data_IF_732424348157
#
_entry.id   IF_732424348157
#
_cell.length_a   1.000
_cell.length_b   1.000
_cell.length_c   1.000
_cell.angle_alpha   90.00
_cell.angle_beta   90.00
_cell.angle_gamma   90.00
#
_symmetry.space_group_name_H-M   'P 1'
#
loop_
_entity.id
_entity.type
_entity.pdbx_description
1 polymer ?
#
# COMPACT_ATOMS: atom_id res chain seq x y z
N UNK A 1 -1.99 -14.39 0.24
CA UNK A 1 -1.11 -13.70 -0.21
C UNK A 1 -1.48 -12.70 0.20
N UNK A 2 -1.07 -11.86 1.43
CA UNK A 2 -1.76 -10.23 1.47
C UNK A 2 -0.96 -9.12 0.84
N UNK A 3 -1.68 -8.32 0.18
CA UNK A 3 -1.09 -7.03 -0.21
C UNK A 3 -1.36 -5.98 0.79
N UNK A 4 -2.24 -6.09 1.65
CA UNK A 4 -1.96 -5.07 2.99
C UNK A 4 -1.70 -6.00 4.27
N UNK A 5 -0.71 -5.76 5.00
CA UNK A 5 -0.54 -5.84 6.34
C UNK A 5 -0.27 -4.91 7.30
N UNK A 6 -0.41 -5.31 8.67
CA UNK A 6 -0.29 -4.12 9.76
C UNK A 6 0.93 -4.62 10.46
N UNK A 7 1.96 -3.59 10.56
CA UNK A 7 3.29 -4.05 11.28
C UNK A 7 3.10 -3.19 12.79
N UNK A 8 3.50 -4.00 13.52
CA UNK A 8 3.55 -3.35 14.98
C UNK A 8 5.14 -2.78 15.35
N UNK A 9 4.72 -1.76 16.00
CA UNK A 9 5.93 -0.61 16.66
C UNK A 9 5.85 -0.96 17.94
N UNK A 10 6.65 -1.08 18.95
CA UNK A 10 6.65 -1.18 20.10
C UNK A 10 7.52 0.64 20.41
N UNK A 11 6.62 1.07 21.44
CA UNK A 11 7.55 2.29 21.69
C UNK A 11 9.05 1.89 22.79
N UNK A 12 9.78 2.53 21.95
CA UNK A 12 11.09 2.69 22.96
C UNK A 12 10.76 3.98 24.17
N UNK A 13 11.93 4.05 25.15
CA UNK A 13 12.10 4.66 26.16
C UNK A 13 13.11 6.25 25.60
N UNK A 14 13.04 6.02 24.21
CA UNK A 14 14.42 7.22 23.51
C UNK A 14 13.42 8.17 22.59
N UNK A 15 13.35 8.92 23.26
CA UNK A 15 12.76 10.53 22.91
C UNK A 15 13.87 11.20 22.06
N UNK A 16 13.21 12.28 21.34
CA UNK A 16 14.32 13.04 20.54
C UNK A 16 15.05 13.80 21.79
N UNK A 17 14.42 14.64 23.08
CA UNK A 17 14.30 15.25 23.57
C UNK A 17 15.32 14.63 24.58
N UNK A 18 15.23 13.60 25.12
CA UNK A 18 16.46 12.79 25.20
C UNK A 18 17.83 12.67 25.16
N UNK A 19 17.77 12.45 22.91
CA UNK A 19 19.02 12.25 22.81
C UNK A 19 19.28 13.19 22.37
N UNK A 20 19.17 14.73 22.84
CA UNK A 20 19.33 16.28 22.28
C UNK A 20 20.11 16.24 23.77
N UNK A 21 19.23 16.11 25.32
CA UNK A 21 19.89 15.65 26.48
C UNK A 21 21.30 15.36 26.94
N UNK A 22 20.83 14.00 26.09
CA UNK A 22 22.23 13.04 26.58
C UNK A 22 23.25 13.45 25.46
N UNK A 23 23.10 14.16 24.27
CA UNK A 23 24.11 14.66 23.03
C UNK A 23 24.28 13.06 22.47
N UNK A 24 22.97 12.09 22.46
CA UNK A 24 23.36 10.84 21.83
C UNK A 24 23.49 10.75 20.21
N UNK A 25 24.18 10.07 19.70
CA UNK A 25 24.99 9.94 18.58
C UNK A 25 24.14 9.30 17.72
N UNK A 26 23.95 9.53 16.56
CA UNK A 26 22.89 8.79 15.37
C UNK A 26 23.16 7.45 15.94
N UNK A 27 24.19 6.57 15.69
CA UNK A 27 23.98 5.25 15.34
C UNK A 27 23.44 4.54 16.58
N UNK A 28 24.27 5.16 18.08
CA UNK A 28 23.55 5.10 19.13
C UNK A 28 22.27 5.52 19.56
N UNK A 29 21.73 6.33 18.74
CA UNK A 29 20.02 6.40 19.11
C UNK A 29 19.20 5.89 18.34
N UNK A 30 19.73 5.44 17.60
CA UNK A 30 18.82 3.87 16.02
C UNK A 30 18.87 2.74 17.12
N UNK A 31 20.30 2.18 17.94
CA UNK A 31 20.34 1.01 18.63
C UNK A 31 19.39 1.64 20.11
N UNK A 32 19.24 2.38 20.26
CA UNK A 32 18.29 2.32 21.98
C UNK A 32 16.72 2.58 21.07
N UNK A 33 16.20 3.07 20.19
CA UNK A 33 15.12 3.02 19.59
C UNK A 33 14.73 1.51 19.20
N UNK A 34 15.65 0.36 19.28
CA UNK A 34 15.29 -1.02 18.62
C UNK A 34 15.03 -1.51 20.00
N UNK A 35 14.70 -1.41 21.05
CA UNK A 35 14.56 -1.71 22.45
C UNK A 35 13.68 -1.30 23.16
N UNK A 36 12.87 -2.35 23.42
CA UNK A 36 11.39 -1.85 24.24
C UNK A 36 12.00 -1.02 24.68
N UNK A 37 10.78 0.14 25.33
CA UNK A 37 10.75 0.70 26.63
C UNK A 37 10.26 -0.19 27.91
N UNK A 38 10.00 0.09 29.20
CA UNK A 38 9.94 -0.23 30.32
C UNK A 38 8.80 -0.67 30.30
N UNK A 39 7.16 -0.05 29.76
CA UNK A 39 6.24 -0.50 29.43
C UNK A 39 5.60 0.30 28.07
N UNK A 40 5.85 -0.21 27.35
CA UNK A 40 6.02 -0.25 25.73
C UNK A 40 4.47 -0.27 25.33
N UNK A 41 3.93 1.07 24.53
CA UNK A 41 3.02 1.22 23.68
C UNK A 41 3.54 0.40 22.52
N UNK A 42 2.25 -0.26 21.89
CA UNK A 42 2.00 -0.81 20.68
C UNK A 42 1.25 0.31 19.55
N UNK A 43 1.86 0.64 18.55
CA UNK A 43 1.65 1.16 17.35
C UNK A 43 1.30 0.35 16.07
N UNK A 44 0.20 0.16 15.41
CA UNK A 44 -0.24 -0.55 14.52
C UNK A 44 0.24 0.30 13.11
N UNK A 45 0.65 -0.26 12.36
CA UNK A 45 1.44 0.38 11.22
C UNK A 45 0.26 -0.34 9.67
N UNK A 46 -0.31 0.19 9.53
CA UNK A 46 -1.00 -0.13 7.91
C UNK A 46 -0.07 -0.24 6.75
N UNK A 47 0.42 -1.06 6.06
CA UNK A 47 1.56 -1.11 4.99
C UNK A 47 1.39 -1.85 3.92
N UNK A 48 0.87 -1.40 2.80
CA UNK A 48 0.39 -1.63 1.19
C UNK A 48 1.69 -1.05 0.30
N UNK A 49 1.62 -1.04 -1.13
CA UNK A 49 2.18 -0.39 -1.75
C UNK A 49 2.09 0.66 -2.09
N UNK A 50 3.08 1.63 -1.79
CA UNK A 50 3.07 3.18 -1.08
C UNK A 50 3.03 3.97 -2.91
N UNK A 51 2.84 3.57 -3.90
CA UNK A 51 2.80 3.46 -5.46
C UNK A 51 3.81 5.20 -5.39
N UNK A 52 4.75 5.11 -5.38
CA UNK A 52 5.68 5.49 -5.47
C UNK A 52 6.45 6.69 -6.66
N UNK A 53 6.47 8.00 -6.16
CA UNK A 53 6.32 8.53 -8.03
C UNK A 53 7.99 8.29 -8.17
N UNK A 54 8.70 7.80 -6.70
CA UNK A 54 10.25 7.63 -7.82
C UNK A 54 10.83 6.25 -7.22
N UNK A 55 9.67 5.28 -7.75
CA UNK A 55 9.61 4.17 -7.91
C UNK A 55 10.66 3.28 -7.74
N UNK A 56 11.49 2.61 -6.85
CA UNK A 56 12.56 1.95 -6.98
C UNK A 56 12.54 0.57 -7.10
N UNK A 57 11.60 0.24 -7.23
CA UNK A 57 10.98 -1.02 -8.20
C UNK A 57 10.84 -1.60 -9.33
N UNK A 58 10.87 0.33 -10.21
CA UNK A 58 10.72 0.35 -11.63
C UNK A 58 11.95 0.43 -12.28
N UNK A 59 13.20 0.58 -11.77
CA UNK A 59 14.53 1.23 -12.07
C UNK A 59 15.06 -0.37 -12.23
N UNK A 60 15.01 -1.17 -11.40
CA UNK A 60 15.31 -2.62 -10.93
C UNK A 60 14.79 -3.85 -12.05
N UNK A 61 13.69 -3.37 -12.37
CA UNK A 61 12.97 -4.39 -13.35
C UNK A 61 13.40 -3.99 -14.72
N UNK A 62 14.29 -5.34 -14.76
CA UNK A 62 14.85 -5.91 -16.71
C UNK A 62 14.18 -5.77 -17.65
N UNK A 63 12.90 -5.84 -17.38
CA UNK A 63 11.78 -6.35 -18.55
C UNK A 63 10.72 -5.42 -18.57
N UNK A 64 10.70 -4.03 -17.70
CA UNK A 64 10.02 -2.66 -17.68
C UNK A 64 8.36 -3.33 -17.54
N UNK A 65 8.58 -4.35 -16.09
CA UNK A 65 7.35 -5.04 -16.15
C UNK A 65 6.55 -4.44 -14.77
N UNK A 66 7.19 -3.52 -14.02
CA UNK A 66 6.86 -2.49 -13.15
C UNK A 66 6.66 -1.15 -13.95
N UNK A 67 5.82 -0.50 -13.87
CA UNK A 67 5.75 1.15 -15.27
C UNK A 67 4.78 2.11 -14.25
N UNK A 68 4.72 3.28 -14.50
CA UNK A 68 3.76 4.08 -13.70
C UNK A 68 3.10 3.97 -15.05
N UNK A 69 1.56 4.66 -14.50
CA UNK A 69 0.58 5.02 -15.23
C UNK A 69 0.79 6.88 -15.03
N UNK A 70 -0.20 7.42 -16.48
CA UNK A 70 -0.22 8.37 -16.48
C UNK A 70 -1.01 9.46 -15.36
N UNK A 71 -1.87 8.31 -14.07
CA UNK A 71 -2.78 8.60 -13.63
C UNK A 71 -1.88 8.47 -12.08
N UNK A 72 -0.92 8.54 -12.18
CA UNK A 72 0.34 8.37 -10.65
C UNK A 72 0.21 6.75 -10.22
N UNK A 73 0.32 5.67 -10.58
CA UNK A 73 -0.31 4.47 -10.24
C UNK A 73 0.62 3.82 -10.73
N UNK A 74 2.03 3.32 -9.89
CA UNK A 74 2.59 2.07 -10.50
C UNK A 74 2.27 0.78 -10.65
N UNK A 75 2.28 0.25 -12.14
CA UNK A 75 1.38 -1.16 -12.39
C UNK A 75 2.21 -1.82 -12.14
N UNK A 76 1.57 -2.85 -12.73
CA UNK A 76 2.64 -4.36 -12.52
C UNK A 76 1.93 -5.01 -13.85
N UNK A 77 2.59 -5.03 -15.14
CA UNK A 77 2.44 -6.04 -16.50
C UNK A 77 2.90 -7.24 -16.17
N UNK A 78 1.77 -7.92 -15.75
CA UNK A 78 1.88 -9.59 -15.60
C UNK A 78 2.45 -10.13 -16.01
N UNK A 79 1.82 -9.66 -17.60
CA UNK A 79 2.60 -11.05 -18.87
C UNK A 79 3.85 -10.62 -19.70
N UNK A 80 4.62 -9.84 -18.68
CA UNK A 80 6.33 -9.13 -18.84
C UNK A 80 6.68 -9.29 -17.87
N UNK A 81 6.32 -9.69 -16.83
CA UNK A 81 6.93 -9.96 -15.62
C UNK A 81 7.67 -12.04 -15.75
N UNK A 82 8.96 -11.60 -15.63
CA UNK A 82 10.15 -13.20 -15.54
C UNK A 82 10.31 -13.25 -14.36
N UNK A 83 10.18 -13.07 -13.24
CA UNK A 83 9.64 -13.42 -11.79
C UNK A 83 11.65 -12.77 -11.24
N UNK A 84 12.55 -12.29 -11.35
CA UNK A 84 13.75 -11.78 -11.00
C UNK A 84 13.55 -11.45 -9.38
N UNK A 85 12.54 -10.79 -8.83
CA UNK A 85 12.07 -10.67 -7.66
C UNK A 85 13.04 -9.48 -7.69
N UNK A 86 13.89 -8.78 -8.08
CA UNK A 86 14.56 -7.64 -8.07
C UNK A 86 13.66 -6.82 -7.35
N UNK A 87 12.54 -6.15 -7.96
CA UNK A 87 12.04 -5.42 -7.38
C UNK A 87 11.12 -5.66 -6.08
N UNK A 88 11.34 -6.63 -5.72
CA UNK A 88 10.69 -7.10 -4.60
C UNK A 88 11.73 -6.75 -3.12
N UNK A 89 13.15 -7.31 -3.59
CA UNK A 89 13.95 -6.87 -2.67
C UNK A 89 14.31 -5.04 -3.07
N UNK A 90 14.39 -4.30 -3.65
CA UNK A 90 14.54 -2.86 -3.78
C UNK A 90 13.56 -2.27 -3.19
N UNK A 91 12.36 -3.07 -3.19
CA UNK A 91 10.98 -1.93 -2.27
C UNK A 91 11.39 -1.76 -0.55
N UNK A 92 11.63 -0.49 -0.21
CA UNK A 92 11.56 -0.32 1.10
C UNK A 92 10.58 -0.76 2.31
N UNK A 93 9.86 -1.01 1.24
CA UNK A 93 8.44 -1.37 2.33
C UNK A 93 8.11 -2.93 3.01
N UNK A 94 8.89 -3.46 1.47
CA UNK A 94 8.38 -4.72 1.53
C UNK A 94 6.97 -5.34 0.85
N UNK A 95 6.41 -4.80 -0.12
CA UNK A 95 4.68 -4.77 -0.31
C UNK A 95 4.69 -6.02 -1.37
N UNK A 96 5.97 -6.41 -2.05
CA UNK A 96 5.83 -6.86 -3.34
C UNK A 96 6.02 -8.57 -2.79
N UNK A 97 4.86 -9.34 -3.53
CA UNK A 97 4.94 -10.63 -3.00
C UNK A 97 4.84 -11.23 -4.49
N UNK A 98 5.99 -12.74 -4.35
CA UNK A 98 6.06 -13.49 -5.72
C UNK A 98 4.43 -14.66 -5.73
N UNK A 99 4.66 -14.86 -7.00
CA UNK A 99 3.40 -15.85 -7.08
C UNK A 99 4.44 -17.17 -6.74
N UNK A 100 4.29 -18.14 -5.68
CA UNK A 100 4.96 -19.36 -5.45
C UNK A 100 3.69 -20.35 -6.74
N UNK A 101 2.89 -20.66 -6.71
CA UNK A 101 1.74 -21.36 -6.65
C UNK A 101 1.25 -20.59 -7.82
N UNK A 102 0.51 -22.00 -9.19
CA UNK A 102 -0.92 -21.33 -9.82
C UNK A 102 -2.22 -22.14 -9.51
N UNK A 103 -2.88 -20.78 -8.12
CA UNK A 103 -3.75 -21.37 -7.49
C UNK A 103 -4.89 -21.54 -8.00
N UNK A 104 -5.37 -21.02 -9.79
CA UNK A 104 -6.34 -21.20 -10.51
C UNK A 104 -6.47 -22.54 -10.65
N UNK A 105 -5.55 -23.41 -10.63
CA UNK A 105 -5.12 -24.67 -11.49
C UNK A 105 -5.01 -25.82 -10.21
N UNK A 106 -5.10 -25.43 -9.21
CA UNK A 106 -4.89 -26.36 -8.21
C UNK A 106 -6.68 -27.22 -7.58
N UNK A 107 -6.70 -28.14 -7.99
CA UNK A 107 -7.54 -29.40 -8.32
C UNK A 107 -8.14 -29.30 -7.07
N UNK A 108 -7.49 -29.25 -5.67
CA UNK A 108 -7.88 -29.32 -4.50
C UNK A 108 -8.80 -28.26 -3.86
N UNK A 109 -8.47 -27.42 -4.41
CA UNK A 109 -9.31 -26.37 -4.18
C UNK A 109 -10.75 -26.24 -4.31
N UNK A 110 -11.29 -26.92 -5.36
CA UNK A 110 -12.78 -27.22 -5.00
C UNK A 110 -13.63 -28.43 -4.37
N UNK A 111 -12.17 -29.23 -4.05
CA UNK A 111 -12.69 -30.16 -2.83
C UNK A 111 -12.71 -29.49 -1.15
N UNK A 112 -11.76 -28.16 -1.11
CA UNK A 112 -11.98 -27.59 0.14
C UNK A 112 -12.51 -26.47 0.39
N UNK A 113 -12.88 -25.90 -1.25
CA UNK A 113 -13.96 -24.47 -1.09
C UNK A 113 -14.65 -25.26 -2.66
N UNK A 114 -16.35 -25.21 -1.88
CA UNK A 114 -16.83 -25.92 -3.07
C UNK A 114 -17.32 -24.57 -4.41
N UNK A 115 -17.19 -23.49 -3.86
CA UNK A 115 -17.32 -22.15 -4.74
C UNK A 115 -16.22 -21.76 -5.76
N UNK A 116 -15.01 -22.57 -5.27
CA UNK A 116 -13.89 -22.68 -6.45
C UNK A 116 -14.16 -23.50 -7.54
N UNK A 117 -14.85 -24.62 -8.06
CA UNK A 117 -15.62 -24.81 -8.63
C UNK A 117 -15.28 -24.22 -9.88
N UNK A 118 -16.21 -24.89 -11.22
CA UNK A 118 -15.95 -24.36 -12.38
C UNK A 118 -17.50 -23.17 -12.55
N UNK A 119 -18.53 -23.65 -12.10
CA UNK A 119 -19.35 -22.54 -11.57
C UNK A 119 -19.29 -21.65 -10.85
N UNK A 120 -18.43 -21.95 -9.39
CA UNK A 120 -18.49 -20.97 -8.16
C UNK A 120 -17.20 -19.86 -9.38
N UNK A 121 -16.33 -20.05 -10.39
CA UNK A 121 -15.45 -19.17 -11.22
C UNK A 121 -16.36 -18.28 -11.61
N UNK A 122 -17.32 -19.05 -12.56
CA UNK A 122 -17.91 -17.81 -13.44
C UNK A 122 -18.94 -16.69 -12.84
N UNK A 123 -18.50 -16.69 -11.57
CA UNK A 123 -18.98 -15.35 -10.67
C UNK A 123 -18.00 -14.35 -10.16
N UNK A 124 -17.21 -14.76 -10.69
CA UNK A 124 -15.67 -14.35 -10.25
C UNK A 124 -15.59 -12.55 -11.55
N UNK A 125 -14.84 -11.67 -11.40
CA UNK A 125 -14.96 -10.27 -11.50
C UNK A 125 -13.77 -10.30 -13.01
N UNK A 126 -14.27 -10.57 -14.14
CA UNK A 126 -13.65 -10.96 -15.48
C UNK A 126 -12.46 -9.85 -15.69
N UNK A 127 -12.70 -8.56 -15.46
CA UNK A 127 -11.74 -7.51 -15.39
C UNK A 127 -10.60 -7.50 -14.60
N UNK A 128 -10.69 -8.69 -13.63
CA UNK A 128 -9.69 -8.59 -12.77
C UNK A 128 -8.52 -9.80 -13.26
N UNK A 129 -7.00 -9.36 -13.89
CA UNK A 129 -6.37 -10.13 -14.24
C UNK A 129 -5.89 -11.17 -13.33
N UNK A 130 -6.03 -12.90 -14.01
CA UNK A 130 -5.51 -13.82 -13.25
C UNK A 130 -4.38 -14.02 -13.38
N UNK A 131 -3.30 -13.68 -12.34
CA UNK A 131 -2.05 -14.24 -11.96
C UNK A 131 -1.78 -15.48 -12.10
N UNK A 132 -0.65 -15.59 -12.85
CA UNK A 132 0.04 -17.25 -13.20
C UNK A 132 0.97 -17.28 -11.77
N UNK A 133 1.75 -17.99 -11.99
CA UNK A 133 2.63 -18.73 -11.06
C UNK A 133 4.01 -18.09 -11.32
N UNK A 134 5.17 -17.81 -10.75
CA UNK A 134 6.16 -17.13 -11.06
C UNK A 134 6.30 -15.41 -11.39
N UNK A 135 5.26 -14.71 -11.33
CA UNK A 135 5.09 -13.62 -11.47
C UNK A 135 5.14 -12.71 -10.16
N UNK A 136 4.93 -10.85 -9.96
CA UNK A 136 5.43 -10.44 -8.55
C UNK A 136 4.09 -9.72 -8.98
N UNK A 137 3.17 -9.56 -7.29
CA UNK A 137 2.17 -9.08 -7.23
C UNK A 137 2.00 -7.97 -6.06
N UNK A 138 1.45 -7.13 -5.98
CA UNK A 138 0.99 -6.20 -5.15
C UNK A 138 0.08 -5.02 -5.02
N UNK A 139 -0.12 -4.87 -4.41
CA UNK A 139 -1.71 -3.67 -4.41
C UNK A 139 -1.57 -2.71 -5.65
N UNK A 140 -2.73 -3.08 -5.94
CA UNK A 140 -3.02 -2.10 -7.45
C UNK A 140 -3.90 -0.99 -7.10
N UNK A 141 -4.32 -0.46 -6.61
CA UNK A 141 -5.36 0.52 -5.96
C UNK A 141 -6.70 0.33 -6.20
N UNK A 142 -6.84 -1.44 -6.60
CA UNK A 142 -8.15 -1.50 -7.50
C UNK A 142 -8.49 -0.81 -9.02
N UNK A 143 -7.43 -1.14 -9.42
CA UNK A 143 -7.81 -0.71 -11.37
C UNK A 143 -8.69 -1.26 -11.61
N UNK A 144 -9.21 -1.81 -11.61
CA UNK A 144 -10.40 -2.29 -12.24
C UNK A 144 -11.90 -1.61 -11.83
N UNK A 145 -11.92 -1.40 -10.55
CA UNK A 145 -12.68 -0.30 -9.72
C UNK A 145 -12.29 1.13 -10.69
N UNK A 146 -11.17 1.98 -10.68
CA UNK A 146 -10.64 2.93 -11.29
C UNK A 146 -11.02 2.65 -12.69
N UNK A 147 -11.00 1.88 -13.30
CA UNK A 147 -11.35 1.99 -15.17
C UNK A 147 -12.53 1.90 -15.05
N UNK A 148 -13.49 1.08 -14.30
CA UNK A 148 -15.00 0.70 -14.44
C UNK A 148 -15.71 2.22 -13.82
N UNK A 149 -15.18 2.98 -12.94
CA UNK A 149 -15.47 4.17 -12.58
C UNK A 149 -15.60 5.28 -13.80
N UNK A 150 -14.17 5.00 -14.33
CA UNK A 150 -14.01 5.86 -15.73
C UNK A 150 -14.70 6.08 -16.82
N UNK A 151 -15.38 4.60 -17.12
CA UNK A 151 -15.82 4.43 -17.69
C UNK A 151 -17.66 4.50 -17.41
N UNK A 152 -17.87 4.88 -17.08
CA UNK A 152 -19.09 5.18 -16.37
C UNK A 152 -19.22 6.57 -16.04
N UNK A 153 -18.14 7.45 -15.65
CA UNK A 153 -17.92 8.89 -15.74
C UNK A 153 -18.10 9.09 -17.32
N UNK A 154 -17.60 8.80 -18.27
CA UNK A 154 -17.14 8.75 -19.70
C UNK A 154 -18.74 8.29 -20.21
N UNK A 155 -19.46 7.42 -20.03
CA UNK A 155 -20.73 7.59 -20.24
C UNK A 155 -21.75 8.44 -20.25
N UNK A 156 -21.69 8.72 -19.26
CA UNK A 156 -22.90 9.94 -18.58
C UNK A 156 -22.05 11.41 -18.92
N UNK A 157 -20.89 11.73 -19.68
CA UNK A 157 -20.20 12.65 -19.87
C UNK A 157 -20.04 13.49 -18.89
N UNK A 158 -19.66 13.26 -17.84
CA UNK A 158 -19.54 14.15 -16.81
C UNK A 158 -17.81 14.00 -15.83
N UNK A 159 -17.12 14.56 -15.63
CA UNK A 159 -16.02 14.47 -14.63
C UNK A 159 -16.41 13.61 -13.30
N UNK A 160 -15.29 12.77 -13.10
CA UNK A 160 -15.45 11.70 -11.76
C UNK A 160 -15.68 12.67 -10.48
N UNK A 161 -16.79 12.53 -10.04
CA UNK A 161 -16.86 13.34 -8.50
C UNK A 161 -16.08 12.47 -7.66
N UNK A 162 -15.69 12.99 -6.55
CA UNK A 162 -15.08 12.66 -5.10
C UNK A 162 -16.00 11.76 -4.96
N UNK A 163 -15.17 10.38 -4.36
CA UNK A 163 -15.73 9.20 -3.39
C UNK A 163 -16.52 8.47 -4.35
N UNK A 164 -16.63 8.53 -5.63
CA UNK A 164 -17.35 7.51 -6.95
C UNK A 164 -16.62 6.45 -7.00
N UNK A 165 -15.61 6.48 -7.10
CA UNK A 165 -14.13 5.31 -6.68
C UNK A 165 -14.01 5.00 -5.69
N UNK A 166 -14.47 3.78 -4.98
CA UNK A 166 -13.95 3.37 -4.13
C UNK A 166 -12.77 2.02 -3.69
N UNK A 167 -11.93 2.04 -2.91
CA UNK A 167 -10.96 0.47 -2.76
C UNK A 167 -11.68 -0.51 -2.22
N UNK A 168 -11.61 -1.71 -2.83
CA UNK A 168 -11.97 -3.01 -1.60
C UNK A 168 -11.67 -2.79 -0.31
N UNK A 169 -10.63 -2.21 -0.18
CA UNK A 169 -9.93 -1.85 1.37
C UNK A 169 -10.60 -0.72 2.12
N UNK A 170 -10.83 -0.02 1.81
CA UNK A 170 -12.18 1.31 1.85
C UNK A 170 -13.36 0.78 2.26
N UNK A 171 -13.89 0.46 1.35
CA UNK A 171 -15.32 -0.64 1.15
C UNK A 171 -14.97 -1.68 2.35
N UNK A 172 -14.55 -2.02 2.64
CA UNK A 172 -14.05 -2.97 3.49
C UNK A 172 -13.96 -2.38 4.87
N UNK A 173 -13.53 -1.56 5.52
CA UNK A 173 -13.39 -0.51 6.29
C UNK A 173 -14.64 -0.02 7.19
N UNK A 174 -15.36 -0.68 8.03
CA UNK A 174 -16.41 -0.14 8.56
C UNK A 174 -15.66 0.88 9.35
N UNK A 175 -14.59 1.21 9.99
CA UNK A 175 -14.53 2.93 10.71
C UNK A 175 -14.12 3.60 9.73
N UNK A 176 -14.10 3.83 8.39
CA UNK A 176 -14.38 4.90 7.27
C UNK A 176 -12.80 5.26 7.67
N UNK A 177 -11.78 4.52 7.98
CA UNK A 177 -10.20 4.88 8.72
C UNK A 177 -8.99 5.09 6.85
N UNK A 178 -10.23 4.56 5.46
CA UNK A 178 -9.17 4.63 4.58
C UNK A 178 -9.88 5.24 3.43
N UNK A 179 -9.21 6.72 3.16
CA UNK A 179 -9.69 7.28 2.28
C UNK A 179 -8.75 6.90 0.86
N UNK A 180 -9.83 7.03 0.08
CA UNK A 180 -8.98 6.99 -1.65
C UNK A 180 -10.06 8.12 -2.53
N UNK A 181 -9.21 8.49 -3.33
CA UNK A 181 -9.30 9.75 -4.08
C UNK A 181 -8.25 10.21 -5.27
N UNK A 182 -8.78 11.59 -6.03
CA UNK A 182 -7.79 12.40 -6.54
C UNK A 182 -7.20 13.16 -5.72
N UNK A 183 -5.52 13.32 -5.27
CA UNK A 183 -5.33 14.55 -4.82
C UNK A 183 -5.06 15.76 -5.62
N UNK A 184 -5.28 16.01 -6.54
CA UNK A 184 -5.64 17.51 -7.78
C UNK A 184 -7.01 17.46 -7.83
N UNK A 185 -7.55 16.97 -7.14
CA UNK A 185 -8.79 17.23 -7.04
C UNK A 185 -8.93 18.24 -5.83
N UNK A 186 -9.74 19.38 -6.20
CA UNK A 186 -9.55 20.95 -5.19
C UNK A 186 -10.52 20.00 -3.85
N UNK A 187 -10.47 20.18 -3.04
CA UNK A 187 -11.53 19.79 -1.68
C UNK A 187 -11.91 18.36 -1.84
N UNK A 188 -11.46 17.44 -2.24
CA UNK A 188 -11.29 15.93 -2.61
C UNK A 188 -10.87 15.67 -1.12
N UNK A 189 -11.73 14.71 -0.45
CA UNK A 189 -11.50 13.82 0.97
C UNK A 189 -9.74 13.94 1.22
N UNK A 190 -9.55 12.82 0.48
CA UNK A 190 -8.11 12.16 0.11
C UNK A 190 -7.04 13.73 0.61
N UNK A 191 -7.39 14.72 -0.31
CA UNK A 191 -6.60 16.30 -0.17
C UNK A 191 -6.13 16.16 0.95
N UNK A 192 -7.46 16.56 1.50
CA UNK A 192 -8.11 17.34 2.78
C UNK A 192 -7.28 16.27 4.00
N UNK A 193 -7.68 14.75 4.12
CA UNK A 193 -6.84 14.28 4.64
C UNK A 193 -5.26 14.34 4.89
N UNK A 194 -4.35 14.11 3.41
CA UNK A 194 -3.36 14.61 3.47
C UNK A 194 -2.79 16.03 4.09
N UNK A 195 -3.54 16.94 4.30
CA UNK A 195 -3.45 18.25 5.00
C UNK A 195 -3.24 18.01 6.99
N UNK A 196 -3.41 17.38 7.03
CA UNK A 196 -3.88 17.14 8.68
C UNK A 196 -2.39 17.01 8.85
N UNK A 197 -2.07 17.77 9.92
CA UNK A 197 -0.60 17.75 9.99
C UNK A 197 -0.54 16.38 11.57
N UNK A 198 -1.21 15.34 11.13
CA UNK A 198 -1.33 14.02 12.08
C UNK A 198 -0.73 12.81 10.39
N UNK A 199 -0.75 13.16 9.26
CA UNK A 199 -0.85 12.70 8.23
C UNK A 199 0.94 12.73 8.03
N UNK A 200 1.53 11.84 7.86
CA UNK A 200 2.76 11.16 7.64
C UNK A 200 3.07 10.55 6.13
N UNK A 201 4.58 10.54 5.97
CA UNK A 201 4.80 9.55 4.85
C UNK A 201 6.14 8.42 5.32
N UNK A 202 5.51 7.29 5.32
CA UNK A 202 6.39 5.95 5.48
C UNK A 202 7.67 6.10 4.72
N UNK A 203 9.17 6.03 5.59
CA UNK A 203 10.30 6.45 5.32
C UNK A 203 10.32 7.62 4.12
N UNK A 204 9.86 8.30 4.67
CA UNK A 204 9.86 9.74 3.99
C UNK A 204 11.65 10.28 3.80
N UNK A 205 12.08 9.77 4.48
CA UNK A 205 13.44 10.30 4.23
C UNK A 205 14.49 9.51 3.02
N UNK A 206 14.22 8.53 2.28
CA UNK A 206 14.25 7.51 1.59
C UNK A 206 14.33 7.81 0.11
N UNK A 207 13.26 9.24 0.47
CA UNK A 207 12.71 10.03 -1.01
C UNK A 207 12.19 9.44 -2.55
N UNK A 208 11.59 8.47 -1.93
CA UNK A 208 10.70 7.69 -3.01
C UNK A 208 9.48 8.07 -3.21
N UNK A 209 9.07 9.28 -2.40
CA UNK A 209 7.63 10.18 -3.00
C UNK A 209 6.43 9.48 -2.70
N UNK A 210 6.36 8.67 -1.78
CA UNK A 210 4.94 7.91 -1.53
C UNK A 210 3.74 8.61 -1.62
N UNK A 211 2.81 8.04 -2.59
CA UNK A 211 1.00 8.38 -3.23
C UNK A 211 0.05 8.07 -1.55
N UNK A 212 0.43 7.17 -0.81
CA UNK A 212 0.02 6.88 0.41
C UNK A 212 0.43 7.61 1.41
N UNK A 213 -0.37 8.07 2.38
CA UNK A 213 -0.18 8.60 3.82
C UNK A 213 -0.57 7.85 4.84
N UNK A 214 -0.38 8.03 5.96
CA UNK A 214 -0.44 7.66 7.07
C UNK A 214 -1.28 8.60 8.37
N UNK A 215 -2.13 8.56 8.64
CA UNK A 215 -2.62 9.62 10.16
C UNK A 215 -2.27 8.98 11.35
N UNK A 216 -1.88 9.28 12.41
CA UNK A 216 -2.05 8.91 13.65
C UNK A 216 -3.48 8.94 14.12
N UNK A 217 -4.17 7.69 14.71
CA UNK A 217 -5.38 7.96 15.67
C UNK A 217 -5.35 8.98 17.11
N UNK A 218 -3.88 8.47 17.51
CA UNK A 218 -3.64 9.47 18.90
C UNK A 218 -3.39 10.58 18.76
N UNK A 219 -3.38 11.76 19.09
CA UNK A 219 -2.83 12.98 19.82
C UNK A 219 -2.12 12.45 20.96
N UNK A 220 -1.01 12.50 21.22
CA UNK A 220 -0.92 12.94 22.58
C UNK A 220 -0.09 14.39 22.58
N UNK A 221 -0.56 15.16 23.42
CA UNK A 221 0.11 16.49 23.33
C UNK A 221 1.16 17.00 23.30
N UNK A 222 1.81 16.33 23.16
CA UNK A 222 3.70 16.28 23.16
C UNK A 222 4.33 15.40 22.81
N UNK A 223 4.01 14.26 21.81
CA UNK A 223 4.41 13.65 20.33
C UNK A 223 4.67 14.61 19.23
N UNK A 224 5.40 15.49 18.80
CA UNK A 224 5.88 16.11 17.62
C UNK A 224 7.01 14.78 17.09
N UNK A 225 6.70 13.99 16.13
CA UNK A 225 7.37 13.19 15.54
C UNK A 225 8.00 13.87 14.83
N UNK A 226 9.72 14.19 14.71
CA UNK A 226 10.54 14.93 13.43
C UNK A 226 10.70 13.29 12.53
#
# INVERSE_FOLDING_TARGET
MHWLRIDRYYSSDMTPERAENENIGVVEKYAEMEKPGVSPEVVFQPVMCQHCNHAPCETVCPVGATVHSREGLNHMAYNRCIGTRYCANNCPYKVRRFNWFNYQKNEQFSLVNPAQDDLGRMVLNPDVTVRARGVMEKCTMCIQRIQYGKLEAKKQGKPIEDGAITTACAQACDTGSITFGDVNLDDSAVRNAKKDSRSYHLLEEVGTQPSVSVSYTHLRAHETLL
#
